data_IF_714422974972
#
_entry.id   IF_714422974972
#
_cell.length_a   1.000
_cell.length_b   1.000
_cell.length_c   1.000
_cell.angle_alpha   90.00
_cell.angle_beta   90.00
_cell.angle_gamma   90.00
#
_symmetry.space_group_name_H-M   'P 1'
#
loop_
_entity.id
_entity.type
_entity.pdbx_description
1 polymer ?
#
# COMPACT_ATOMS: atom_id res chain seq x y z
N UNK A 1 -7.86 0.93 -8.79
CA UNK A 1 -7.87 0.53 -7.27
C UNK A 1 -8.05 1.70 -5.78
N UNK A 2 -6.65 2.09 -6.04
CA UNK A 2 -6.61 3.56 -5.44
C UNK A 2 -7.79 4.55 -5.87
N UNK A 3 -7.92 5.10 -6.95
CA UNK A 3 -8.68 5.65 -7.82
C UNK A 3 -10.18 5.67 -7.35
N UNK A 4 -10.67 4.30 -6.64
CA UNK A 4 -12.23 4.14 -6.25
C UNK A 4 -12.02 5.07 -4.57
N UNK A 5 -11.13 4.62 -4.11
CA UNK A 5 -11.56 4.97 -2.69
C UNK A 5 -10.23 5.81 -1.86
N UNK A 6 -9.06 5.95 -2.66
CA UNK A 6 -8.38 6.99 -1.96
C UNK A 6 -7.04 6.21 -1.32
N UNK A 7 -7.49 5.07 -1.09
CA UNK A 7 -6.62 4.09 0.07
C UNK A 7 -5.93 2.83 -0.46
N UNK A 8 -4.88 2.91 0.00
CA UNK A 8 -3.72 1.75 -0.21
C UNK A 8 -3.99 0.59 -0.06
N UNK A 9 -4.20 -0.68 -1.25
CA UNK A 9 -4.13 -1.60 -1.54
C UNK A 9 -3.01 -2.67 -1.05
N UNK A 10 -3.37 -3.90 -0.40
CA UNK A 10 -2.10 -5.08 -0.39
C UNK A 10 -2.81 -6.14 -1.02
N UNK A 11 -2.29 -6.89 -1.85
CA UNK A 11 -2.53 -8.08 -2.37
C UNK A 11 -1.30 -8.79 -1.89
N UNK A 12 -1.23 -10.13 -1.04
CA UNK A 12 -0.76 -11.02 -0.57
C UNK A 12 -1.10 -12.78 -1.08
N UNK A 13 0.59 -13.13 -1.83
CA UNK A 13 0.02 -14.68 -2.24
C UNK A 13 1.38 -15.27 -1.71
N UNK A 14 1.26 -16.40 -1.30
CA UNK A 14 1.95 -17.52 -0.73
C UNK A 14 1.90 -18.84 -2.14
N UNK A 15 2.90 -19.38 -2.34
CA UNK A 15 3.56 -20.40 -3.18
C UNK A 15 4.12 -21.33 -2.70
N UNK A 16 3.27 -22.40 -1.36
CA UNK A 16 3.87 -23.11 -0.48
C UNK A 16 4.74 -24.04 -0.92
N UNK A 17 4.65 -24.83 -2.28
CA UNK A 17 5.80 -25.91 -2.95
C UNK A 17 6.59 -25.52 -3.16
N UNK A 18 6.99 -24.50 -3.59
CA UNK A 18 8.46 -23.35 -4.14
C UNK A 18 8.62 -22.78 -2.79
N UNK A 19 8.66 -22.89 -1.77
CA UNK A 19 9.30 -22.01 -0.52
C UNK A 19 9.01 -20.44 -0.72
N UNK A 20 8.07 -19.81 -1.28
CA UNK A 20 8.46 -18.42 -1.64
C UNK A 20 6.75 -17.47 -1.58
N UNK A 21 6.69 -16.03 -1.54
CA UNK A 21 5.96 -14.87 -1.42
C UNK A 21 5.92 -14.18 -2.32
N UNK A 22 4.73 -13.31 -2.14
CA UNK A 22 5.16 -12.09 -3.25
C UNK A 22 3.82 -11.14 -2.27
N UNK A 23 4.18 -10.08 -2.15
CA UNK A 23 3.34 -9.23 -2.31
C UNK A 23 3.56 -8.20 -3.17
N UNK A 24 1.85 -7.48 -3.38
CA UNK A 24 2.05 -6.46 -4.38
C UNK A 24 1.33 -5.58 -3.55
N UNK A 25 2.02 -3.83 -3.62
CA UNK A 25 1.17 -2.71 -2.78
C UNK A 25 0.91 -1.92 -3.88
N UNK A 26 0.22 -1.08 -3.43
CA UNK A 26 -0.25 0.32 -3.96
C UNK A 26 0.65 1.60 -3.29
N UNK A 27 1.08 2.21 -3.83
CA UNK A 27 1.79 3.47 -2.72
C UNK A 27 1.64 4.67 -4.33
N UNK A 28 1.10 6.12 -2.93
CA UNK A 28 1.54 7.22 -3.86
C UNK A 28 2.68 7.82 -4.37
N UNK A 29 3.71 7.49 -3.21
CA UNK A 29 5.20 7.86 -2.71
C UNK A 29 5.69 6.97 -2.56
N UNK A 30 7.06 6.77 -2.86
CA UNK A 30 8.02 5.56 -2.53
C UNK A 30 9.09 6.62 -1.60
N UNK A 31 9.31 6.79 -0.28
CA UNK A 31 10.06 6.78 0.88
C UNK A 31 10.77 5.67 1.69
N UNK A 32 11.96 5.87 2.29
CA UNK A 32 12.66 5.39 3.18
C UNK A 32 11.92 5.13 4.55
N UNK A 33 10.56 5.61 4.93
CA UNK A 33 9.44 5.01 5.98
C UNK A 33 8.97 4.12 5.19
N UNK A 34 8.21 4.25 3.88
CA UNK A 34 7.31 3.15 3.15
C UNK A 34 8.37 1.54 3.17
N UNK A 35 9.59 1.87 2.38
CA UNK A 35 10.54 0.90 2.23
C UNK A 35 10.84 0.04 3.72
N UNK A 36 10.91 0.60 4.72
CA UNK A 36 11.17 0.25 6.40
C UNK A 36 9.67 -0.64 6.61
N UNK A 37 8.62 -0.19 6.24
CA UNK A 37 7.52 -0.38 6.67
C UNK A 37 6.61 -2.03 5.99
N UNK A 38 7.93 -1.82 4.52
CA UNK A 38 7.19 -3.07 3.58
C UNK A 38 8.57 -3.85 3.92
N UNK A 39 9.55 -3.73 4.52
CA UNK A 39 10.30 -4.86 4.67
C UNK A 39 9.94 -5.85 6.17
N UNK A 40 9.51 -4.84 6.94
CA UNK A 40 8.88 -5.04 8.14
C UNK A 40 7.72 -6.00 7.92
N UNK A 41 6.92 -5.76 7.14
CA UNK A 41 5.65 -6.61 6.58
C UNK A 41 5.99 -7.74 6.08
N UNK A 42 6.79 -7.84 4.88
CA UNK A 42 7.33 -9.30 4.25
C UNK A 42 8.28 -9.96 5.54
N UNK A 43 9.08 -9.41 6.49
CA UNK A 43 9.61 -10.16 7.17
C UNK A 43 8.53 -11.23 8.14
N UNK A 44 7.22 -10.37 8.17
CA UNK A 44 6.43 -11.20 9.09
C UNK A 44 5.22 -12.11 8.43
N UNK A 45 5.32 -11.65 7.35
CA UNK A 45 4.47 -12.62 5.77
C UNK A 45 5.65 -13.92 6.00
N UNK A 46 6.74 -13.75 5.68
CA UNK A 46 7.79 -15.18 5.43
C UNK A 46 7.65 -15.83 6.66
N UNK A 47 7.76 -15.00 7.98
CA UNK A 47 7.18 -15.64 9.39
C UNK A 47 6.01 -16.72 9.65
N UNK A 48 5.06 -15.88 9.35
CA UNK A 48 3.32 -16.36 8.88
C UNK A 48 3.46 -17.71 8.30
N UNK A 49 4.18 -17.88 7.17
CA UNK A 49 3.72 -18.78 5.89
C UNK A 49 4.68 -19.77 5.97
N UNK A 50 5.83 -19.15 6.76
CA UNK A 50 7.26 -19.81 6.72
C UNK A 50 8.36 -20.14 5.49
N UNK A 51 7.66 -19.11 4.60
CA UNK A 51 7.98 -18.82 2.92
C UNK A 51 10.24 -18.09 3.21
N UNK A 52 10.81 -19.17 3.00
CA UNK A 52 12.32 -18.49 2.28
C UNK A 52 12.64 -17.26 2.19
N UNK A 53 11.97 -17.07 0.91
CA UNK A 53 11.91 -15.76 -0.47
C UNK A 53 10.57 -14.97 -0.21
N UNK A 54 10.78 -13.83 -0.92
CA UNK A 54 9.35 -12.93 -0.60
C UNK A 54 10.03 -11.66 -1.36
N UNK A 55 8.73 -11.89 -2.44
CA UNK A 55 9.07 -10.57 -3.70
C UNK A 55 7.97 -9.63 -2.61
N UNK A 56 8.44 -8.31 -3.18
CA UNK A 56 7.54 -7.00 -2.82
C UNK A 56 7.47 -6.11 -4.38
N UNK A 57 6.30 -6.03 -4.75
CA UNK A 57 6.27 -4.85 -5.46
C UNK A 57 5.19 -4.01 -5.41
N UNK A 58 6.20 -2.96 -5.12
CA UNK A 58 5.39 -1.23 -4.97
C UNK A 58 5.02 -0.50 -6.62
N UNK A 59 3.82 -0.35 -6.22
CA UNK A 59 3.75 0.21 -7.48
C UNK A 59 2.97 1.41 -6.95
N UNK A 60 3.65 2.91 -7.99
CA UNK A 60 3.33 3.83 -7.76
C UNK A 60 2.40 4.39 -8.38
N UNK A 61 1.22 5.25 -8.07
CA UNK A 61 0.30 5.50 -8.75
C UNK A 61 0.48 6.72 -8.67
N UNK A 62 0.60 7.56 -9.88
CA UNK A 62 0.19 9.07 -9.93
C UNK A 62 -1.04 9.42 -11.01
N UNK A 63 -1.93 9.68 -10.58
CA UNK A 63 -2.74 10.61 -11.90
C UNK A 63 -3.38 9.10 -12.57
N UNK A 64 -3.46 9.27 -13.87
CA UNK A 64 -3.70 8.37 -15.09
C UNK A 64 -2.73 7.54 -15.86
N UNK A 65 -1.74 7.40 -14.97
CA UNK A 65 -0.47 6.62 -14.96
C UNK A 65 0.21 6.15 -14.01
N UNK A 66 0.07 4.42 -14.19
CA UNK A 66 0.68 3.74 -13.02
C UNK A 66 2.16 3.42 -13.72
N UNK A 67 3.04 3.57 -12.91
CA UNK A 67 4.17 3.07 -13.04
C UNK A 67 4.50 1.86 -12.08
N UNK A 68 5.13 0.51 -12.45
CA UNK A 68 5.84 -0.30 -11.14
C UNK A 68 7.08 0.52 -11.52
N UNK A 69 7.51 1.02 -9.87
CA UNK A 69 8.83 1.52 -9.68
C UNK A 69 10.13 0.47 -9.67
N UNK A 70 10.20 -0.47 -8.81
CA UNK A 70 10.84 -2.05 -8.70
C UNK A 70 10.37 -2.71 -8.32
N UNK A 71 10.96 -4.08 -7.81
CA UNK A 71 10.45 -4.99 -7.17
C UNK A 71 11.79 -5.44 -5.97
N UNK A 72 11.62 -5.82 -4.88
CA UNK A 72 12.53 -5.84 -3.82
C UNK A 72 12.31 -7.73 -3.40
N UNK A 73 13.58 -8.28 -3.17
CA UNK A 73 13.30 -9.71 -2.48
C UNK A 73 13.89 -9.93 -1.46
N UNK A 74 13.14 -10.64 -0.41
CA UNK A 74 13.55 -11.16 0.58
C UNK A 74 13.91 -12.13 1.02
N UNK A 75 14.87 -12.80 1.70
CA UNK A 75 15.62 -14.25 1.41
C UNK A 75 16.20 -14.59 3.30
N UNK A 76 15.65 -15.37 3.45
CA UNK A 76 15.88 -15.55 5.42
C UNK A 76 15.60 -17.06 5.70
N UNK A 77 16.11 -18.25 6.17
CA UNK A 77 15.87 -19.15 6.79
C UNK A 77 14.57 -18.82 7.69
N UNK A 78 13.51 -19.80 8.25
CA UNK A 78 12.78 -19.76 9.02
C UNK A 78 12.88 -19.85 10.31
N UNK A 79 13.28 -19.65 11.42
CA UNK A 79 13.71 -19.56 12.66
C UNK A 79 12.50 -18.69 13.48
N UNK A 80 12.57 -20.01 14.97
CA UNK A 80 11.05 -19.10 15.87
C UNK A 80 12.05 -17.70 16.17
N UNK A 81 11.04 -16.63 16.27
CA UNK A 81 11.52 -15.34 16.85
C UNK A 81 10.44 -14.82 18.03
N UNK A 82 10.34 -14.43 18.98
CA UNK A 82 9.69 -14.18 20.15
C UNK A 82 9.27 -12.86 19.68
N UNK A 83 10.17 -12.04 19.00
CA UNK A 83 9.58 -10.56 18.52
C UNK A 83 8.75 -10.60 17.59
N UNK A 84 9.10 -11.40 16.69
CA UNK A 84 8.47 -11.67 15.33
C UNK A 84 7.22 -12.25 15.89
N UNK A 85 6.62 -13.42 16.36
CA UNK A 85 5.80 -14.05 16.81
C UNK A 85 4.80 -12.68 17.49
N UNK A 86 5.14 -12.10 18.54
CA UNK A 86 4.26 -11.30 18.61
C UNK A 86 3.94 -9.78 17.98
N UNK A 87 4.62 -9.68 16.96
CA UNK A 87 4.31 -8.55 15.92
C UNK A 87 3.25 -9.09 14.71
N UNK A 88 3.53 -10.33 14.83
CA UNK A 88 2.78 -11.43 13.39
C UNK A 88 1.25 -10.90 14.50
N UNK A 89 1.48 -11.05 15.89
CA UNK A 89 -0.24 -11.54 16.83
C UNK A 89 -0.59 -10.01 16.37
N UNK A 90 -0.02 -9.02 16.48
CA UNK A 90 -0.65 -7.35 16.31
C UNK A 90 -0.90 -7.31 14.92
N UNK A 91 -0.44 -7.95 13.50
CA UNK A 91 -0.74 -7.70 13.11
C UNK A 91 -1.66 -8.39 12.01
N UNK A 92 -2.31 -9.41 13.02
CA UNK A 92 -3.26 -10.50 12.25
C UNK A 92 -4.57 -10.04 11.58
N UNK A 93 -4.73 -9.59 10.47
CA UNK A 93 -5.86 -8.96 9.75
C UNK A 93 -5.58 -7.19 9.36
N UNK A 94 -4.48 -7.25 9.81
CA UNK A 94 -4.13 -5.71 8.94
C UNK A 94 -3.23 -5.65 7.51
N UNK A 95 -4.57 -5.29 6.60
CA UNK A 95 -3.99 -4.38 5.00
C UNK A 95 -2.47 -3.94 5.88
N UNK A 96 -1.52 -4.07 4.58
CA UNK A 96 -0.47 -3.01 4.44
C UNK A 96 -0.78 -1.33 4.37
N UNK A 97 -1.90 -1.45 4.03
CA UNK A 97 -3.16 -0.21 3.97
C UNK A 97 -2.22 1.05 4.43
N UNK A 98 -0.74 1.46 3.66
CA UNK A 98 -0.25 2.53 4.66
C UNK A 98 -1.06 3.59 4.45
N UNK A 99 -1.16 4.08 5.99
CA UNK A 99 -2.16 4.68 6.55
C UNK A 99 -2.79 5.73 5.48
N UNK A 100 -4.04 5.69 5.52
CA UNK A 100 -4.59 6.84 4.37
C UNK A 100 -4.07 8.11 4.67
N UNK A 101 -3.23 8.06 3.29
CA UNK A 101 -2.85 9.99 3.26
C UNK A 101 -4.02 10.67 3.24
N UNK A 102 -4.07 11.51 4.35
CA UNK A 102 -5.49 12.09 4.28
C UNK A 102 -5.34 13.22 2.98
N UNK A 103 -5.75 12.64 1.82
CA UNK A 103 -6.35 13.29 0.83
C UNK A 103 -7.58 14.32 1.77
N UNK A 104 -6.62 15.71 1.59
CA UNK A 104 -7.17 16.62 2.27
C UNK A 104 -8.53 16.70 2.18
N UNK A 105 -9.79 16.68 2.68
CA UNK A 105 -11.29 16.75 2.06
C UNK A 105 -11.00 17.65 2.23
N UNK A 106 -11.19 18.43 0.80
CA UNK A 106 -11.24 19.45 -0.13
C UNK A 106 -12.27 20.10 0.70
N UNK A 107 -12.96 21.18 1.35
CA UNK A 107 -14.17 21.33 1.86
C UNK A 107 -14.94 22.03 0.50
N UNK A 108 -15.87 21.85 0.84
CA UNK A 108 -17.00 22.40 -0.34
C UNK A 108 -17.09 23.97 -0.47
N UNK A 109 -16.33 24.14 0.32
CA UNK A 109 -16.17 26.09 0.19
C UNK A 109 -14.59 26.05 -0.33
N UNK A 110 -13.86 25.46 -0.22
CA UNK A 110 -12.54 25.71 -0.16
C UNK A 110 -12.39 25.88 -2.27
N UNK A 111 -11.19 26.87 -2.42
CA UNK A 111 -10.62 26.89 -3.78
C UNK A 111 -10.84 25.36 -5.29
N UNK A 112 -11.06 25.46 -5.56
CA UNK A 112 -10.86 24.17 -6.17
C UNK A 112 -9.94 24.09 -6.92
N UNK A 113 -9.18 23.08 -7.01
CA UNK A 113 -7.45 22.39 -6.96
C UNK A 113 -7.54 22.34 -8.72
N UNK A 114 -8.64 22.81 -9.85
CA UNK A 114 -8.46 22.17 -10.99
C UNK A 114 -8.11 23.62 -11.59
N UNK A 115 -7.06 24.86 -10.64
CA UNK A 115 -7.15 26.19 -11.18
C UNK A 115 -8.24 27.06 -11.84
N UNK A 116 -9.84 26.85 -11.69
CA UNK A 116 -10.61 27.85 -11.80
C UNK A 116 -10.72 28.81 -11.39
N UNK A 117 -10.27 28.93 -10.06
CA UNK A 117 -10.56 30.39 -9.18
C UNK A 117 -11.99 29.85 -8.30
N UNK A 118 -12.76 29.19 -8.78
CA UNK A 118 -13.99 28.46 -8.29
C UNK A 118 -13.68 27.84 -6.80
N UNK A 119 -14.98 28.02 -6.22
CA UNK A 119 -15.64 26.98 -5.13
C UNK A 119 -15.59 25.41 -5.46
N UNK A 120 -14.58 24.79 -4.53
CA UNK A 120 -14.90 23.31 -4.93
C UNK A 120 -16.33 22.88 -5.15
N UNK A 121 -17.57 23.15 -4.62
CA UNK A 121 -18.67 22.83 -4.96
C UNK A 121 -19.68 23.55 -6.04
N UNK A 122 -18.98 24.85 -6.63
CA UNK A 122 -19.16 25.09 -7.91
C UNK A 122 -18.49 24.93 -9.32
N UNK A 123 -17.87 23.56 -8.89
CA UNK A 123 -16.72 23.69 -9.89
C UNK A 123 -16.94 21.39 -9.94
N UNK A 124 -15.89 20.77 -9.56
CA UNK A 124 -15.65 19.40 -9.70
C UNK A 124 -16.31 18.88 -8.90
N UNK A 125 -17.27 19.18 -7.89
CA UNK A 125 -18.07 18.34 -6.91
C UNK A 125 -19.42 17.69 -7.68
N UNK A 126 -19.63 18.06 -8.81
CA UNK A 126 -20.65 16.96 -10.10
C UNK A 126 -19.98 16.36 -10.19
N UNK A 127 -18.57 16.69 -10.96
CA UNK A 127 -18.09 15.70 -11.77
C UNK A 127 -17.34 14.99 -10.89
N UNK A 128 -17.51 14.74 -10.04
CA UNK A 128 -16.94 13.72 -9.14
C UNK A 128 -18.23 12.37 -8.77
N UNK A 129 -19.23 13.25 -8.66
CA UNK A 129 -20.47 12.06 -8.54
C UNK A 129 -21.31 10.79 -9.49
N UNK A 130 -20.84 11.39 -10.94
CA UNK A 130 -21.28 10.49 -12.35
C UNK A 130 -19.76 9.79 -12.59
N UNK A 131 -19.79 8.70 -11.82
CA UNK A 131 -19.46 7.04 -12.51
C UNK A 131 -18.99 6.01 -11.60
#
# INVERSE_FOLDING_TARGET
>A
MHLRDGRDHDFSMEFRKANWGLTICTTAEINSEILKRLEAYCRIKMYETRAEEWAVIPLKWRGENSRVLDFEMFEGKWIFDEELEKETRNLKGRKIAFQKISAQKIGRNDPCPCGSGKKFKKCCIDKVKSK
#
